data_IF_330222104326
#
_entry.id   IF_330222104326
#
_cell.length_a   1.000
_cell.length_b   1.000
_cell.length_c   1.000
_cell.angle_alpha   90.00
_cell.angle_beta   90.00
_cell.angle_gamma   90.00
#
_symmetry.space_group_name_H-M   'P 1'
#
loop_
_entity.id
_entity.type
_entity.pdbx_description
1 polymer ?
#
# COMPACT_ATOMS: atom_id res chain seq x y z
N UNK A 1 0.75 8.55 7.57
CA UNK A 1 2.64 7.52 7.99
C UNK A 1 2.60 7.24 6.78
N UNK A 2 3.69 7.58 5.88
CA UNK A 2 3.96 7.56 4.58
C UNK A 2 5.08 6.47 4.68
N UNK A 3 5.20 5.22 4.11
CA UNK A 3 6.19 4.32 4.89
C UNK A 3 6.89 4.02 2.87
N UNK A 4 8.07 4.12 2.64
CA UNK A 4 8.75 4.28 1.24
C UNK A 4 9.69 3.23 0.88
N UNK A 5 9.98 3.01 -0.13
CA UNK A 5 11.40 2.29 -0.75
C UNK A 5 12.23 3.64 -0.91
N UNK A 6 13.36 4.11 -0.19
CA UNK A 6 13.97 5.27 -0.62
C UNK A 6 14.95 5.26 -2.17
N UNK A 7 14.57 4.49 -3.25
CA UNK A 7 15.37 3.98 -4.25
C UNK A 7 15.12 5.34 -5.58
N UNK A 8 14.00 6.06 -4.97
CA UNK A 8 14.07 7.41 -5.99
C UNK A 8 14.54 8.59 -6.08
N UNK A 9 15.71 8.32 -6.89
CA UNK A 9 16.95 9.42 -7.71
C UNK A 9 17.92 10.62 -6.60
N UNK A 10 17.27 10.52 -5.54
CA UNK A 10 17.77 11.77 -4.60
C UNK A 10 18.53 11.47 -3.30
N UNK A 11 18.12 10.05 -2.66
CA UNK A 11 18.18 9.60 -1.83
C UNK A 11 19.07 8.48 -1.74
N UNK A 12 20.59 8.19 -1.51
CA UNK A 12 20.90 6.55 -1.40
C UNK A 12 20.07 5.64 -0.12
N UNK A 13 18.78 5.81 0.04
CA UNK A 13 17.75 5.32 0.91
C UNK A 13 17.77 3.79 0.67
N UNK A 14 17.88 3.07 1.05
CA UNK A 14 17.21 1.73 1.36
C UNK A 14 15.65 2.05 1.66
N UNK A 15 15.27 2.66 2.42
CA UNK A 15 13.80 2.53 3.09
C UNK A 15 14.02 4.24 3.92
N UNK A 16 12.46 5.00 3.82
CA UNK A 16 12.20 6.16 4.59
C UNK A 16 10.83 5.82 5.37
N UNK A 17 10.83 6.24 6.53
CA UNK A 17 9.24 6.28 6.70
C UNK A 17 8.92 8.27 7.15
N UNK A 18 8.25 8.49 7.43
CA UNK A 18 7.76 10.15 7.65
C UNK A 18 6.04 9.91 8.00
N UNK A 19 6.19 10.37 9.11
CA UNK A 19 5.01 10.88 9.92
C UNK A 19 4.51 12.02 9.62
N UNK A 20 3.28 12.52 9.11
CA UNK A 20 3.06 14.02 9.03
C UNK A 20 1.69 14.08 9.05
N UNK A 21 1.49 15.39 9.37
CA UNK A 21 -0.26 15.59 10.30
C UNK A 21 -1.08 15.73 8.39
N UNK A 22 -2.32 15.02 8.42
CA UNK A 22 -3.49 15.19 6.96
C UNK A 22 -3.69 16.42 6.86
N UNK A 23 -3.24 17.54 8.06
CA UNK A 23 -3.66 19.35 7.57
C UNK A 23 -2.00 19.24 6.47
N UNK A 24 -0.62 19.09 6.43
CA UNK A 24 0.03 19.04 5.60
C UNK A 24 -0.14 18.58 4.17
N UNK A 25 -0.46 17.43 4.09
CA UNK A 25 -0.20 16.63 3.12
C UNK A 25 -1.58 16.04 2.78
N UNK A 26 -2.34 16.96 1.84
CA UNK A 26 -4.46 16.69 2.53
C UNK A 26 -4.46 15.23 1.42
N UNK A 27 -4.94 14.46 1.69
CA UNK A 27 -5.74 13.37 0.70
C UNK A 27 -7.11 14.02 0.23
N UNK A 28 -7.77 13.10 -1.41
CA UNK A 28 -6.76 12.16 -1.66
C UNK A 28 -5.58 12.00 -2.35
N UNK A 29 -4.62 11.26 -2.73
CA UNK A 29 -3.28 10.96 -3.11
C UNK A 29 -3.71 10.12 -4.82
N UNK A 30 -3.81 11.20 -5.79
CA UNK A 30 -3.79 10.69 -6.92
C UNK A 30 -2.45 9.99 -7.67
N UNK A 31 -1.29 10.42 -7.12
CA UNK A 31 -0.43 9.64 -7.73
C UNK A 31 1.03 9.79 -6.92
N UNK A 32 2.23 9.45 -6.55
CA UNK A 32 2.99 8.91 -5.95
C UNK A 32 4.06 10.44 -6.36
N UNK A 33 3.92 10.80 -7.12
CA UNK A 33 4.98 12.02 -7.62
C UNK A 33 4.27 13.26 -6.81
N UNK A 34 2.87 13.60 -6.49
CA UNK A 34 2.49 14.88 -6.15
C UNK A 34 2.42 14.12 -4.68
N UNK A 35 1.91 13.09 -4.32
CA UNK A 35 1.90 12.81 -2.92
C UNK A 35 3.46 13.12 -2.19
N UNK A 36 4.72 12.65 -2.59
CA UNK A 36 5.96 12.58 -2.77
C UNK A 36 6.47 14.54 -2.79
N UNK A 37 6.52 15.00 -3.84
CA UNK A 37 6.08 16.80 -3.69
C UNK A 37 5.63 17.32 -2.28
N UNK A 38 4.61 17.03 -2.25
CA UNK A 38 3.60 17.62 -1.36
C UNK A 38 4.10 16.98 0.51
N UNK A 39 5.13 15.97 0.21
CA UNK A 39 5.77 15.42 1.49
C UNK A 39 7.16 16.53 1.29
N UNK A 40 7.78 16.45 0.22
CA UNK A 40 8.87 17.27 0.15
C UNK A 40 8.55 18.53 0.53
N UNK A 41 7.96 19.18 -0.34
CA UNK A 41 7.75 20.85 -0.25
C UNK A 41 6.88 21.46 1.44
N UNK A 42 6.10 20.26 2.02
CA UNK A 42 5.47 21.03 2.86
C UNK A 42 5.71 20.32 4.08
N UNK A 43 5.47 19.01 4.32
CA UNK A 43 5.82 17.97 5.36
C UNK A 43 7.30 17.57 5.65
N UNK A 44 8.29 17.53 5.01
CA UNK A 44 9.36 17.86 5.34
C UNK A 44 9.84 18.31 6.69
N UNK A 45 9.50 19.88 6.45
CA UNK A 45 9.77 21.00 7.68
C UNK A 45 8.67 20.48 8.94
N UNK A 46 7.69 19.83 8.73
CA UNK A 46 6.88 20.18 9.97
C UNK A 46 6.56 18.18 10.40
N UNK A 47 7.14 17.71 9.84
CA UNK A 47 7.08 15.97 10.12
C UNK A 47 7.48 15.48 11.29
N UNK A 48 6.78 14.88 12.06
CA UNK A 48 6.88 14.42 13.72
C UNK A 48 7.99 13.19 13.76
N UNK A 49 7.91 12.71 12.97
CA UNK A 49 9.00 11.60 12.71
C UNK A 49 9.56 11.68 11.45
N UNK A 50 10.89 11.48 11.16
CA UNK A 50 10.98 11.15 10.06
C UNK A 50 12.39 9.74 10.60
N UNK A 51 12.43 9.27 9.52
CA UNK A 51 13.91 8.12 9.25
C UNK A 51 13.66 8.27 8.19
N UNK A 52 15.01 7.99 7.43
CA UNK A 52 15.96 7.67 6.59
C UNK A 52 16.86 6.93 6.73
N UNK A 53 16.56 5.43 6.29
CA UNK A 53 17.97 4.71 6.12
C UNK A 53 18.96 4.47 4.30
N UNK A 54 20.02 4.77 5.09
CA UNK A 54 20.64 4.70 3.64
C UNK A 54 21.17 3.27 3.73
N UNK A 55 21.39 3.20 2.24
CA UNK A 55 21.82 1.70 1.45
C UNK A 55 23.10 1.79 2.17
N UNK A 56 23.95 2.63 1.92
CA UNK A 56 25.42 3.09 2.54
C UNK A 56 25.86 2.26 3.81
N UNK A 57 25.07 2.56 4.43
CA UNK A 57 24.99 2.37 6.23
C UNK A 57 24.29 1.33 6.59
N UNK A 58 23.53 0.87 5.79
CA UNK A 58 23.13 -0.49 5.89
C UNK A 58 23.16 -1.97 5.94
N UNK A 59 24.65 -1.83 4.65
CA UNK A 59 25.54 -3.04 4.10
C UNK A 59 24.16 -3.75 3.31
N UNK A 60 24.53 -4.94 2.86
CA UNK A 60 23.60 -5.88 2.63
C UNK A 60 21.77 -6.29 2.68
N UNK A 61 21.51 -6.33 2.11
CA UNK A 61 20.00 -6.14 2.12
C UNK A 61 18.89 -6.50 3.38
N UNK A 62 19.84 -7.26 4.23
CA UNK A 62 19.05 -7.84 5.70
C UNK A 62 18.72 -7.33 6.40
N UNK A 63 18.86 -5.79 6.43
CA UNK A 63 18.73 -4.95 7.69
C UNK A 63 17.60 -3.79 8.01
N UNK A 64 16.53 -4.43 6.74
CA UNK A 64 15.60 -3.43 7.10
C UNK A 64 14.47 -3.54 8.20
N UNK A 65 14.17 -5.25 8.49
CA UNK A 65 13.58 -5.67 9.18
C UNK A 65 14.09 -5.12 10.71
N UNK A 66 15.55 -5.34 11.10
CA UNK A 66 15.75 -4.70 12.18
C UNK A 66 15.62 -3.51 12.49
N UNK A 67 15.84 -2.26 11.51
CA UNK A 67 15.34 -1.07 11.61
C UNK A 67 14.07 -0.86 11.80
N UNK A 68 13.19 -1.49 11.13
CA UNK A 68 11.71 -1.19 11.21
C UNK A 68 11.51 -1.66 12.60
N UNK A 69 12.33 -2.63 13.36
CA UNK A 69 12.03 -3.34 14.41
C UNK A 69 12.28 -2.21 15.36
N UNK A 70 13.39 -1.49 15.19
CA UNK A 70 13.71 -0.15 16.30
C UNK A 70 12.67 0.72 16.48
N UNK A 71 11.84 1.29 15.28
CA UNK A 71 11.23 1.89 15.47
C UNK A 71 9.43 1.76 15.84
N UNK A 72 9.48 0.05 16.07
CA UNK A 72 8.07 -0.58 16.29
C UNK A 72 7.79 0.45 17.69
N UNK A 73 8.61 0.24 18.81
CA UNK A 73 8.25 1.12 20.06
C UNK A 73 7.90 2.29 19.83
N UNK A 74 8.44 3.27 18.70
CA UNK A 74 7.69 4.69 19.06
C UNK A 74 6.79 4.94 18.05
N UNK A 75 6.03 3.77 17.19
CA UNK A 75 5.02 3.51 16.09
C UNK A 75 3.86 2.92 16.99
N UNK A 76 4.14 2.38 18.04
CA UNK A 76 3.40 1.56 18.96
C UNK A 76 2.21 2.59 19.78
N UNK A 77 3.15 3.37 20.05
CA UNK A 77 2.59 4.55 20.76
C UNK A 77 1.54 5.70 20.47
N UNK A 78 1.92 5.72 18.94
CA UNK A 78 1.21 6.81 17.53
C UNK A 78 -0.33 6.23 17.32
N UNK A 79 -1.00 7.39 16.93
CA UNK A 79 -1.85 7.71 16.73
C UNK A 79 -2.62 7.89 15.18
N UNK A 80 -1.21 6.73 14.55
CA UNK A 80 -1.19 6.38 12.88
C UNK A 80 -2.57 6.05 12.41
N UNK A 81 -3.62 6.91 12.02
CA UNK A 81 -4.94 6.03 11.20
C UNK A 81 -5.16 6.15 10.18
N UNK A 82 -3.74 6.90 8.77
CA UNK A 82 -3.84 6.62 7.66
C UNK A 82 -2.35 6.38 7.58
N UNK A 83 -2.02 5.11 7.07
CA UNK A 83 -0.94 4.33 6.32
C UNK A 83 -1.06 4.22 4.78
N UNK A 84 -0.16 4.93 4.38
CA UNK A 84 0.21 5.03 2.73
C UNK A 84 1.73 4.27 2.90
N UNK A 85 1.24 2.97 1.59
CA UNK A 85 2.59 2.28 1.12
C UNK A 85 2.52 2.29 -0.32
N UNK A 86 4.09 2.27 -0.52
CA UNK A 86 4.29 2.62 -1.97
C UNK A 86 3.92 1.22 -2.86
N UNK A 87 4.18 1.31 -4.13
CA UNK A 87 3.96 0.11 -4.82
C UNK A 87 5.04 -1.02 -5.48
N UNK A 88 6.20 -0.04 -4.07
CA UNK A 88 7.73 -1.25 -4.72
C UNK A 88 8.02 -2.41 -3.52
N UNK A 89 7.79 -3.60 -3.72
CA UNK A 89 8.14 -4.69 -3.35
C UNK A 89 9.36 -5.64 -3.19
N UNK A 90 10.12 -5.44 -2.48
CA UNK A 90 11.53 -6.47 -2.29
C UNK A 90 10.94 -7.90 -1.40
N UNK A 91 11.96 -8.90 -1.57
CA UNK A 91 11.49 -9.88 -0.93
C UNK A 91 11.68 -9.66 0.73
N UNK A 92 13.04 -9.00 1.41
CA UNK A 92 12.90 -8.22 2.39
C UNK A 92 11.46 -7.59 3.12
N UNK A 93 11.15 -6.70 1.83
CA UNK A 93 10.37 -6.01 2.31
C UNK A 93 8.84 -6.99 2.90
N UNK A 94 8.42 -8.04 2.07
CA UNK A 94 7.45 -8.79 2.16
C UNK A 94 7.20 -9.53 3.86
N UNK A 95 8.78 -9.67 4.58
CA UNK A 95 8.70 -9.96 5.44
C UNK A 95 8.44 -9.49 6.49
N UNK A 96 9.47 -8.20 6.67
CA UNK A 96 9.43 -7.37 7.28
C UNK A 96 8.12 -6.23 7.72
N UNK A 97 7.60 -5.63 7.16
CA UNK A 97 6.52 -4.91 6.95
C UNK A 97 5.19 -5.45 7.84
N UNK A 98 4.75 -7.13 7.65
CA UNK A 98 3.51 -7.75 7.72
C UNK A 98 3.68 -8.00 9.58
N UNK A 99 5.30 -7.68 10.13
CA UNK A 99 5.33 -7.50 11.59
C UNK A 99 4.97 -6.79 11.97
N UNK A 100 5.64 -5.35 11.01
CA UNK A 100 5.21 -3.93 11.82
C UNK A 100 3.99 -3.84 11.60
N UNK A 101 3.04 -4.12 10.79
CA UNK A 101 1.83 -3.98 10.14
C UNK A 101 0.50 -4.75 11.25
N UNK A 102 1.24 -5.78 12.21
CA UNK A 102 0.93 -6.30 13.10
C UNK A 102 0.72 -5.79 14.73
N UNK A 103 1.76 -5.21 14.98
CA UNK A 103 2.69 -4.63 15.93
C UNK A 103 2.00 -3.36 16.78
N UNK A 104 2.53 -2.40 15.78
CA UNK A 104 3.06 -1.25 15.81
C UNK A 104 1.40 -0.47 14.83
N UNK A 105 0.71 -1.04 14.09
CA UNK A 105 -0.72 -0.34 13.21
C UNK A 105 -1.54 -0.48 13.27
N UNK A 106 -1.96 -1.09 14.56
CA UNK A 106 -3.46 -1.93 15.21
C UNK A 106 -4.48 -0.38 14.77
N UNK A 107 -4.16 0.53 14.77
CA UNK A 107 -5.23 1.58 15.20
C UNK A 107 -5.39 2.41 13.28
N UNK A 108 -4.89 1.70 12.67
CA UNK A 108 -4.97 2.28 11.04
C UNK A 108 -5.94 1.95 10.98
N UNK A 109 -7.14 3.00 10.35
CA UNK A 109 -8.36 2.91 9.60
C UNK A 109 -8.57 3.44 8.18
N UNK A 110 -7.58 3.53 7.20
CA UNK A 110 -7.53 3.57 5.86
C UNK A 110 -5.87 3.41 5.50
N UNK A 111 -5.64 2.63 4.85
CA UNK A 111 -4.59 2.16 3.75
C UNK A 111 -4.87 3.20 2.20
N UNK A 112 -3.70 3.30 2.35
CA UNK A 112 -3.50 4.02 0.97
C UNK A 112 -2.70 2.93 0.07
N UNK A 113 -2.88 2.77 -1.46
CA UNK A 113 -2.07 1.97 -2.41
C UNK A 113 -1.84 3.55 -3.27
N UNK A 114 -0.99 4.20 -3.48
CA UNK A 114 -0.90 5.27 -4.43
C UNK A 114 0.55 4.37 -5.68
N UNK A 115 -0.39 4.50 -6.97
CA UNK A 115 -0.01 4.10 -8.06
C UNK A 115 1.43 5.31 -8.28
N UNK A 116 2.73 4.94 -9.02
CA UNK A 116 3.22 6.03 -9.78
C UNK A 116 3.19 6.18 -10.81
N UNK A 117 3.36 7.66 -11.44
CA UNK A 117 3.41 7.75 -12.49
C UNK A 117 4.52 7.09 -13.33
N UNK A 118 6.19 7.41 -12.90
CA UNK A 118 7.46 7.50 -13.04
C UNK A 118 7.89 6.31 -12.58
N UNK A 119 7.54 4.75 -13.34
CA UNK A 119 8.31 3.84 -12.69
C UNK A 119 10.37 4.13 -12.33
N UNK A 120 10.47 4.02 -11.46
CA UNK A 120 12.11 4.47 -11.17
C UNK A 120 12.82 3.10 -11.77
N UNK A 121 13.44 3.17 -13.06
CA UNK A 121 14.20 2.45 -13.35
C UNK A 121 13.78 1.51 -14.49
N UNK A 122 15.14 0.31 -14.94
CA UNK A 122 14.71 -0.63 -15.60
C UNK A 122 13.94 -2.05 -15.03
N UNK A 123 13.69 -1.39 -13.92
CA UNK A 123 13.16 -2.73 -12.85
C UNK A 123 11.81 -3.34 -13.60
N UNK A 124 11.71 -4.48 -13.35
CA UNK A 124 11.32 -5.60 -14.22
C UNK A 124 9.83 -5.97 -13.35
N UNK A 125 10.06 -5.60 -12.43
CA UNK A 125 9.06 -6.24 -10.94
C UNK A 125 8.27 -5.14 -10.28
N UNK A 126 8.19 -4.33 -11.12
CA UNK A 126 6.76 -3.34 -10.73
C UNK A 126 5.68 -3.73 -10.63
N UNK A 127 4.94 -4.18 -9.31
CA UNK A 127 3.37 -4.67 -9.02
C UNK A 127 2.76 -3.21 -9.04
N UNK A 128 1.58 -3.65 -9.42
CA UNK A 128 0.21 -2.73 -9.53
C UNK A 128 0.86 -2.27 -7.75
N UNK A 129 0.51 -1.03 -7.56
CA UNK A 129 0.23 -0.54 -6.14
C UNK A 129 -0.82 -1.29 -5.26
N UNK A 130 -2.24 -1.71 -5.79
CA UNK A 130 -3.09 -2.94 -5.01
C UNK A 130 -2.39 -4.00 -4.82
N UNK A 131 -1.00 -4.47 -5.07
CA UNK A 131 -0.42 -5.64 -4.60
C UNK A 131 0.43 -5.49 -2.80
N UNK A 132 0.42 -4.04 -2.84
CA UNK A 132 0.24 -3.38 -1.14
C UNK A 132 -0.15 -3.66 0.03
N UNK A 133 -2.06 -5.00 -0.52
CA UNK A 133 -2.54 -5.75 -0.14
C UNK A 133 -2.44 -7.13 0.35
N UNK A 134 -1.72 -7.49 -0.58
CA UNK A 134 -0.76 -8.69 -0.08
C UNK A 134 -0.35 -8.89 1.44
N UNK A 135 0.27 -7.40 1.96
CA UNK A 135 0.86 -7.47 2.91
C UNK A 135 0.29 -7.47 3.95
N UNK A 136 -1.07 -7.65 3.83
CA UNK A 136 -2.28 -7.82 4.86
C UNK A 136 -3.02 -9.11 5.50
N UNK A 137 -2.04 -10.29 4.93
CA UNK A 137 -1.89 -11.02 4.69
C UNK A 137 -1.47 -12.10 5.91
N UNK A 138 -1.91 -12.85 6.63
CA UNK A 138 -1.14 -13.39 8.05
C UNK A 138 -0.09 -14.63 7.13
N UNK A 139 1.08 -14.11 7.41
CA UNK A 139 2.18 -15.30 7.34
C UNK A 139 1.74 -16.42 8.11
N UNK A 140 1.26 -17.41 7.70
CA UNK A 140 1.62 -18.53 8.31
C UNK A 140 2.91 -18.50 9.69
N UNK A 141 2.69 -18.19 10.61
CA UNK A 141 3.78 -18.48 11.59
C UNK A 141 3.58 -20.07 11.64
N UNK A 142 5.22 -20.74 11.33
CA UNK A 142 4.72 -22.11 11.28
C UNK A 142 4.55 -22.46 12.88
N UNK A 143 3.59 -23.35 13.42
CA UNK A 143 3.40 -23.66 14.57
C UNK A 143 5.15 -24.31 14.84
N UNK A 144 5.81 -23.78 15.53
CA UNK A 144 6.53 -24.41 16.35
C UNK A 144 6.02 -25.83 16.84
N UNK A 145 6.21 -26.72 16.76
CA UNK A 145 5.79 -28.40 17.00
C UNK A 145 6.72 -28.31 18.57
N UNK A 146 5.38 -27.82 19.47
CA UNK A 146 5.32 -28.26 20.73
C UNK A 146 5.61 -29.61 21.54
N UNK A 147 7.29 -29.64 21.24
CA UNK A 147 7.71 -31.26 21.64
C UNK A 147 6.99 -31.45 22.86
N UNK A 148 6.38 -32.52 23.27
CA UNK A 148 5.34 -32.73 24.24
C UNK A 148 5.87 -32.63 25.91
N UNK A 149 5.26 -31.69 26.58
CA UNK A 149 5.16 -32.43 27.99
C UNK A 149 3.96 -31.76 28.23
N UNK A 150 3.30 -32.76 29.55
CA UNK A 150 2.05 -32.14 30.17
C UNK A 150 2.15 -31.24 31.23
N UNK A 151 0.72 -30.73 31.56
CA UNK A 151 0.36 -30.27 32.82
C UNK A 151 1.17 -28.58 33.36
N UNK A 152 0.11 -27.49 33.38
CA UNK A 152 -0.08 -26.47 33.92
C UNK A 152 -0.94 -25.44 33.11
N UNK A 153 -1.55 -24.84 33.49
CA UNK A 153 -3.16 -24.02 32.87
C UNK A 153 -2.29 -23.20 31.61
N UNK A 154 -2.92 -23.74 30.51
CA UNK A 154 -2.38 -23.02 29.32
C UNK A 154 -3.05 -21.62 29.61
N UNK A 155 -2.24 -20.84 28.76
CA UNK A 155 -2.38 -19.01 28.82
C UNK A 155 -3.14 -19.29 27.80
N UNK A 156 -4.22 -18.07 27.40
CA UNK A 156 -5.15 -18.15 26.48
C UNK A 156 -4.49 -17.94 25.08
N UNK A 157 -4.60 -18.92 24.17
CA UNK A 157 -3.89 -18.94 23.01
C UNK A 157 -3.69 -17.17 22.20
N UNK A 158 -2.68 -16.97 22.08
CA UNK A 158 -2.95 -15.75 21.57
C UNK A 158 -3.58 -15.96 20.19
N UNK A 159 -4.55 -14.83 19.91
CA UNK A 159 -5.44 -14.71 19.08
C UNK A 159 -4.11 -14.43 17.80
N UNK A 160 -4.62 -15.24 16.76
CA UNK A 160 -3.56 -14.63 15.48
C UNK A 160 -3.76 -12.78 15.35
N UNK A 161 -2.57 -12.78 15.94
CA UNK A 161 -2.39 -10.63 15.80
C UNK A 161 -2.65 -10.77 13.89
N UNK A 162 -3.36 -10.13 13.56
CA UNK A 162 -3.80 -10.28 12.06
C UNK A 162 -2.95 -8.82 11.59
N UNK A 163 -2.74 -8.46 10.78
CA UNK A 163 -2.37 -7.09 9.95
C UNK A 163 -3.48 -5.67 10.10
N UNK A 164 -2.97 -5.08 10.43
CA UNK A 164 -4.29 -3.86 10.56
C UNK A 164 -5.68 -4.24 10.94
N UNK A 165 -5.85 -4.44 11.57
CA UNK A 165 -7.27 -5.10 12.59
C UNK A 165 -8.14 -3.95 12.86
N UNK A 166 -7.83 -2.77 12.54
CA UNK A 166 -9.00 -1.49 12.36
C UNK A 166 -9.28 -1.03 10.96
N UNK A 167 -8.50 -1.43 9.98
CA UNK A 167 -8.39 -1.26 8.83
C UNK A 167 -9.83 -1.16 7.99
N UNK A 168 -10.72 0.68 7.84
CA UNK A 168 -11.84 -0.12 7.28
C UNK A 168 -12.16 1.00 6.07
N UNK A 169 -11.02 1.35 5.71
CA UNK A 169 -11.10 2.01 4.15
C UNK A 169 -10.05 1.42 3.47
N UNK A 170 -9.59 1.20 2.32
CA UNK A 170 -8.98 1.36 1.31
C UNK A 170 -9.01 2.37 0.17
N UNK A 171 -8.00 2.97 0.12
CA UNK A 171 -8.21 4.17 -1.29
C UNK A 171 -7.07 3.67 -1.99
N UNK A 172 -7.41 3.12 -3.04
CA UNK A 172 -6.14 3.03 -4.11
C UNK A 172 -6.30 3.94 -5.68
N UNK A 173 -5.09 4.21 -5.95
CA UNK A 173 -4.82 5.17 -6.95
C UNK A 173 -4.71 4.68 -8.40
N UNK A 174 -5.66 4.49 -9.31
CA UNK A 174 -5.56 4.69 -10.80
C UNK A 174 -4.85 5.18 -11.86
N UNK A 175 -3.92 5.59 -12.31
CA UNK A 175 -3.32 6.28 -13.74
C UNK A 175 -3.23 5.61 -14.79
N UNK A 176 -3.63 6.23 -16.12
CA UNK A 176 -3.61 5.67 -17.20
C UNK A 176 -2.50 6.98 -17.95
N UNK A 177 -1.10 6.28 -18.07
CA UNK A 177 -0.07 7.64 -18.90
C UNK A 177 -0.65 7.17 -20.18
N UNK A 178 -0.43 8.53 -20.70
CA UNK A 178 -0.34 8.43 -22.43
C UNK A 178 1.33 7.32 -22.58
N UNK A 179 0.89 6.41 -23.32
CA UNK A 179 2.07 5.61 -24.10
C UNK A 179 3.42 6.19 -24.49
N UNK A 180 4.29 6.81 -23.77
CA UNK A 180 5.53 7.39 -24.04
C UNK A 180 6.70 6.35 -23.76
N UNK A 181 7.08 5.24 -24.85
CA UNK A 181 8.33 4.35 -24.78
C UNK A 181 8.58 3.81 -23.16
N UNK A 182 8.04 4.19 -22.31
CA UNK A 182 8.65 3.62 -20.78
C UNK A 182 7.04 2.80 -20.04
N UNK A 183 7.17 2.06 -19.03
CA UNK A 183 5.86 0.82 -19.25
C UNK A 183 4.87 1.70 -18.29
N UNK A 184 3.87 2.45 -18.32
CA UNK A 184 2.70 3.08 -17.81
C UNK A 184 1.45 2.28 -18.53
N UNK A 185 0.75 1.14 -17.95
CA UNK A 185 -0.27 0.02 -18.12
C UNK A 185 -0.40 -0.36 -19.20
N UNK A 186 0.69 -1.44 -19.91
CA UNK A 186 0.08 -1.79 -20.70
C UNK A 186 -1.51 -2.48 -20.95
N UNK A 187 -2.17 -1.33 -21.17
CA UNK A 187 -3.57 -1.52 -21.63
C UNK A 187 -4.48 -2.34 -21.26
N UNK A 188 -3.97 -3.43 -20.77
CA UNK A 188 -5.44 -4.89 -20.56
C UNK A 188 -4.78 -5.42 -19.54
N UNK A 189 -3.57 -6.00 -19.66
CA UNK A 189 -3.11 -6.90 -18.54
C UNK A 189 -2.58 -6.42 -17.26
N UNK A 190 -2.27 -5.37 -17.19
CA UNK A 190 -1.86 -4.44 -16.02
C UNK A 190 -3.29 -3.77 -15.53
N UNK A 191 -4.59 -3.35 -16.43
CA UNK A 191 -5.54 -3.22 -15.65
C UNK A 191 -6.59 -4.36 -14.80
N UNK A 192 -6.43 -5.41 -15.63
CA UNK A 192 -6.54 -6.64 -15.03
C UNK A 192 -5.80 -6.72 -13.70
N UNK A 193 -4.44 -6.93 -13.71
CA UNK A 193 -3.87 -7.56 -12.80
C UNK A 193 -4.41 -6.59 -11.32
N UNK A 194 -4.41 -5.40 -11.68
CA UNK A 194 -4.62 -4.27 -10.48
C UNK A 194 -5.87 -5.20 -9.87
N UNK A 195 -6.85 -5.32 -10.47
CA UNK A 195 -7.81 -5.45 -9.94
C UNK A 195 -7.58 -6.77 -9.38
N UNK A 196 -7.47 -7.48 -9.81
CA UNK A 196 -7.44 -9.20 -9.71
C UNK A 196 -6.56 -9.08 -7.96
N UNK A 197 -5.44 -7.99 -7.96
CA UNK A 197 -4.80 -8.08 -6.40
C UNK A 197 -6.06 -7.53 -5.18
N UNK A 198 -6.34 -6.76 -5.82
CA UNK A 198 -7.40 -5.71 -5.35
C UNK A 198 -8.69 -6.81 -4.37
N UNK A 199 -9.16 -7.72 -5.85
CA UNK A 199 -10.06 -8.68 -5.30
C UNK A 199 -9.55 -9.53 -4.26
N UNK A 200 -8.35 -10.10 -4.95
CA UNK A 200 -7.93 -11.12 -3.94
C UNK A 200 -7.35 -10.88 -2.55
N UNK A 201 -6.73 -9.03 -2.19
CA UNK A 201 -6.84 -8.47 -0.67
C UNK A 201 -7.92 -8.60 -0.15
N UNK A 202 -8.82 -7.78 -0.99
CA UNK A 202 -10.48 -7.96 0.20
C UNK A 202 -11.19 -9.21 -0.08
N UNK A 203 -10.80 -10.14 -0.15
CA UNK A 203 -11.69 -11.18 -0.55
C UNK A 203 -11.35 -12.11 0.82
N UNK A 204 -9.45 -11.77 0.54
CA UNK A 204 -8.89 -12.60 1.78
C UNK A 204 -9.50 -11.83 2.98
N UNK A 205 -9.23 -10.78 3.20
CA UNK A 205 -9.82 -9.54 4.69
C UNK A 205 -10.89 -10.35 4.89
N UNK A 206 -11.87 -10.46 4.03
CA UNK A 206 -13.30 -10.96 4.29
C UNK A 206 -13.42 -11.81 4.86
N UNK A 207 -13.00 -12.73 4.43
CA UNK A 207 -12.78 -14.51 4.71
C UNK A 207 -11.99 -14.31 5.99
N UNK A 208 -11.32 -13.64 6.67
CA UNK A 208 -11.05 -13.96 8.16
C UNK A 208 -11.38 -12.79 8.70
N UNK A 209 -12.68 -12.55 8.20
CA UNK A 209 -13.82 -11.33 9.61
C UNK A 209 -13.35 -10.29 9.97
N UNK A 210 -12.11 -9.56 8.84
CA UNK A 210 -12.11 -8.13 8.91
C UNK A 210 -12.18 -7.21 7.85
N UNK A 211 -13.47 -7.15 7.07
CA UNK A 211 -13.95 -7.14 5.83
C UNK A 211 -13.53 -5.48 6.22
N UNK A 212 -13.30 -4.91 4.80
CA UNK A 212 -13.20 -3.30 4.67
C UNK A 212 -14.48 -2.68 4.08
N UNK A 213 -14.72 -2.06 4.85
CA UNK A 213 -16.40 -1.34 4.47
C UNK A 213 -15.97 -0.25 3.49
N UNK A 214 -14.97 0.40 3.07
CA UNK A 214 -15.11 1.07 2.12
C UNK A 214 -14.07 0.91 1.07
N UNK A 215 -14.19 0.87 -0.06
CA UNK A 215 -13.36 1.47 -1.60
C UNK A 215 -13.16 2.50 -2.00
N UNK A 216 -12.44 3.24 -2.04
CA UNK A 216 -11.89 4.48 -2.74
C UNK A 216 -11.17 4.39 -4.17
N UNK A 217 -11.15 5.15 -5.17
CA UNK A 217 -10.58 4.71 -6.04
C UNK A 217 -10.24 6.18 -6.75
N UNK A 218 -9.53 6.46 -6.20
CA UNK A 218 -8.81 7.86 -7.27
C UNK A 218 -7.68 7.56 -8.51
N UNK A 219 -7.52 8.99 -9.28
CA UNK A 219 -6.57 9.04 -9.97
C UNK A 219 -7.10 9.71 -11.00
N UNK A 220 -6.43 9.93 -12.31
CA UNK A 220 -6.66 9.85 -14.00
C UNK A 220 -6.73 8.86 -14.59
N UNK A 221 -8.22 9.23 -15.70
CA UNK A 221 -8.38 8.16 -16.87
C UNK A 221 -8.00 9.39 -18.01
N UNK A 222 -7.19 9.02 -19.20
CA UNK A 222 -6.65 9.34 -20.20
C UNK A 222 -8.05 8.84 -20.85
N UNK A 223 -8.85 9.82 -21.48
CA UNK A 223 -9.81 8.95 -22.37
C UNK A 223 -9.54 9.02 -23.22
N UNK A 224 -8.43 9.21 -24.25
CA UNK A 224 -8.51 8.53 -26.06
C UNK A 224 -7.73 6.89 -25.61
N UNK A 225 -7.22 6.66 -24.49
CA UNK A 225 -6.67 5.51 -24.24
C UNK A 225 -7.31 4.55 -23.45
N UNK A 226 -8.27 4.99 -22.97
CA UNK A 226 -9.23 4.46 -22.02
C UNK A 226 -10.35 3.78 -22.79
N UNK A 227 -9.81 2.79 -23.65
CA UNK A 227 -10.52 2.04 -24.87
C UNK A 227 -11.66 1.12 -24.20
N UNK A 228 -12.59 1.43 -24.99
CA UNK A 228 -13.89 0.35 -24.46
C UNK A 228 -14.24 -0.65 -23.85
N UNK A 229 -12.72 -1.87 -24.26
CA UNK A 229 -12.41 -2.68 -23.52
C UNK A 229 -11.92 -2.73 -22.29
N UNK A 230 -11.11 -1.55 -22.00
CA UNK A 230 -10.35 -1.51 -20.70
C UNK A 230 -12.36 -1.15 -19.40
N UNK A 231 -12.80 -0.22 -20.03
CA UNK A 231 -14.18 0.61 -19.87
C UNK A 231 -15.29 -0.66 -19.44
N UNK A 232 -15.06 -2.05 -20.21
CA UNK A 232 -15.92 -3.37 -19.87
C UNK A 232 -15.52 -3.87 -18.77
N UNK A 233 -13.91 -3.85 -18.87
CA UNK A 233 -13.45 -4.81 -17.31
C UNK A 233 -13.82 -4.21 -16.08
N UNK A 234 -13.18 -2.58 -16.01
CA UNK A 234 -13.70 -1.98 -14.76
C UNK A 234 -14.81 -2.34 -14.75
N UNK A 235 -15.90 -1.98 -15.24
CA UNK A 235 -17.43 -1.74 -15.31
C UNK A 235 -17.99 -3.71 -14.37
N UNK A 236 -17.14 -4.73 -14.95
CA UNK A 236 -17.29 -5.36 -14.49
C UNK A 236 -16.18 -6.06 -13.43
N UNK A 237 -15.40 -5.44 -12.80
CA UNK A 237 -15.22 -5.82 -11.84
C UNK A 237 -15.56 -4.96 -10.77
N UNK A 238 -15.77 -3.89 -10.78
CA UNK A 238 -16.50 -3.07 -9.95
C UNK A 238 -18.03 -3.48 -9.59
N UNK A 239 -18.91 -4.31 -10.52
CA UNK A 239 -20.18 -4.87 -10.50
C UNK A 239 -19.73 -6.77 -9.65
N UNK A 240 -18.60 -6.95 -10.03
CA UNK A 240 -18.26 -7.67 -8.58
C UNK A 240 -17.90 -7.55 -7.49
N UNK A 241 -17.31 -6.55 -7.09
CA UNK A 241 -16.90 -6.00 -5.38
C UNK A 241 -18.22 -5.71 -4.90
N UNK A 242 -19.35 -5.01 -5.61
CA UNK A 242 -20.96 -5.11 -4.84
C UNK A 242 -21.71 -6.56 -5.16
N UNK A 243 -21.39 -7.13 -5.87
CA UNK A 243 -22.21 -8.77 -6.03
C UNK A 243 -21.67 -9.46 -4.47
N UNK A 244 -20.61 -9.70 -4.43
CA UNK A 244 -19.20 -10.46 -3.75
C UNK A 244 -19.78 -9.90 -1.93
N UNK A 245 -19.69 -8.44 -2.21
CA UNK A 245 -20.16 -7.86 -0.59
C UNK A 245 -18.69 -7.68 -0.49
N UNK A 246 -17.55 -7.76 -1.26
CA UNK A 246 -16.48 -7.53 -0.57
C UNK A 246 -16.02 -5.91 0.23
N UNK A 247 -16.75 -5.11 -0.36
CA UNK A 247 -16.99 -3.36 0.37
C UNK A 247 -18.37 -4.04 0.78
N UNK A 248 -18.53 -2.33 1.52
CA UNK A 248 -20.42 -1.99 1.72
C UNK A 248 -19.89 -1.02 0.98
N UNK A 249 -19.23 -0.02 0.52
CA UNK A 249 -19.14 1.17 -0.19
C UNK A 249 -18.16 1.15 -1.25
N UNK A 250 -18.33 1.46 -2.30
CA UNK A 250 -17.28 1.78 -3.85
C UNK A 250 -17.67 3.66 -3.86
N UNK A 251 -16.70 3.78 -3.58
CA UNK A 251 -16.45 5.33 -3.78
C UNK A 251 -15.15 5.78 -5.29
N UNK A 252 -16.06 5.83 -6.38
CA UNK A 252 -14.83 6.33 -7.52
C UNK A 252 -14.99 8.04 -8.14
N UNK A 253 -14.14 8.33 -7.73
CA UNK A 253 -13.31 9.78 -7.90
C UNK A 253 -11.89 9.84 -8.82
N UNK A 254 -12.38 8.92 -9.64
CA UNK A 254 -11.52 9.04 -10.82
C UNK A 254 -11.60 10.32 -12.15
N UNK A 255 -11.19 11.38 -11.89
CA UNK A 255 -11.08 12.18 -13.76
C UNK A 255 -11.14 11.81 -14.77
N UNK A 256 -11.57 12.17 -15.49
CA UNK A 256 -11.16 12.33 -16.90
C UNK A 256 -10.49 12.67 -17.29
N UNK A 257 -8.94 13.29 -17.40
CA UNK A 257 -8.13 14.04 -17.98
C UNK A 257 -8.53 13.98 -20.03
N UNK A 258 -9.10 15.02 -20.55
CA UNK A 258 -9.13 15.40 -21.95
C UNK A 258 -7.68 15.38 -22.28
N UNK A 259 -7.12 15.07 -23.74
CA UNK A 259 -5.81 14.83 -23.69
C UNK A 259 -5.08 16.63 -24.41
N UNK A 260 -5.91 17.47 -24.33
CA UNK A 260 -5.70 18.87 -24.39
C UNK A 260 -5.42 19.70 -23.27
N UNK A 261 -5.08 19.51 -21.75
CA UNK A 261 -5.06 20.17 -20.66
C UNK A 261 -3.44 20.12 -20.43
N UNK A 262 -2.52 20.42 -21.27
CA UNK A 262 -1.73 21.38 -21.17
C UNK A 262 -1.52 22.67 -21.98
N UNK A 263 -1.58 23.78 -20.52
CA UNK A 263 -1.25 25.27 -20.95
C UNK A 263 -0.43 25.43 -20.63
#
# INVERSE_FOLDING_TARGET
MYISRGTRKDFHAAFSLTAFSSKEVRAPYHNLEELTKGIYSRAHHAARISAFFSLLNMGDEDRAGDALGVLAPLLAKNSVRHLILDELSTAQWETAVPGLLRTCLSKVTTLHCVDSCDPVGKQLDMYPCTAALRRLKATDVPEVERDGSPKGETPPTPRPEYPLPALKTVVVSMMSKPAEKYWTIKAYADVREWWDELVKGLTYRRDIGLRVRTLRIVGALVQEKWNSRMAKVDAKMLGRMTEYKLVDEVIDERTFNPPNSES
#
